data_IF_308576298262
#
_entry.id   IF_308576298262
#
_cell.length_a   1.000
_cell.length_b   1.000
_cell.length_c   1.000
_cell.angle_alpha   90.00
_cell.angle_beta   90.00
_cell.angle_gamma   90.00
#
_symmetry.space_group_name_H-M   'P 1'
#
loop_
_entity.id
_entity.type
_entity.pdbx_description
1 polymer ?
#
# COMPACT_ATOMS: atom_id res chain seq x y z
N UNK A 1 10.86 -16.75 12.77
CA UNK A 1 11.85 -16.19 12.20
C UNK A 1 13.40 -15.64 13.06
N UNK A 2 14.13 -15.85 12.70
CA UNK A 2 15.43 -15.80 13.59
C UNK A 2 16.56 -14.55 13.36
N UNK A 3 16.28 -13.39 12.46
CA UNK A 3 16.76 -12.29 12.62
C UNK A 3 16.28 -11.27 11.99
N UNK A 4 16.79 -9.80 12.57
CA UNK A 4 16.19 -8.66 12.29
C UNK A 4 17.15 -8.25 11.34
N UNK A 5 15.92 -7.79 9.93
CA UNK A 5 16.68 -7.02 8.93
C UNK A 5 15.94 -5.60 8.76
N UNK A 6 16.69 -4.39 8.35
CA UNK A 6 16.75 -3.67 8.08
C UNK A 6 16.80 -2.54 6.85
N UNK A 7 16.26 -2.12 6.16
CA UNK A 7 16.00 -1.28 4.92
C UNK A 7 16.40 0.26 5.05
N UNK A 8 17.07 0.92 4.07
CA UNK A 8 16.91 2.63 4.52
C UNK A 8 16.77 2.85 3.35
N UNK A 9 16.36 4.43 2.67
CA UNK A 9 16.63 5.30 1.54
C UNK A 9 17.75 4.97 0.73
N UNK A 10 17.71 4.77 -0.17
CA UNK A 10 19.22 4.59 -1.61
C UNK A 10 19.41 6.37 -1.21
N UNK A 11 20.86 6.24 -1.31
CA UNK A 11 21.82 7.38 -0.74
C UNK A 11 21.33 8.82 -2.29
N UNK A 12 21.16 7.80 -3.28
CA UNK A 12 20.55 8.82 -4.43
C UNK A 12 19.52 9.75 -4.24
N UNK A 13 18.59 9.50 -2.93
CA UNK A 13 17.41 10.50 -2.92
C UNK A 13 17.84 11.63 -1.71
N UNK A 14 18.41 12.55 -2.57
CA UNK A 14 19.48 13.43 -1.89
C UNK A 14 18.36 14.71 -1.20
N UNK A 15 16.91 14.21 -2.21
CA UNK A 15 16.41 15.27 -1.55
C UNK A 15 15.47 14.41 0.12
N UNK A 16 15.88 13.84 0.67
CA UNK A 16 14.82 13.04 1.37
C UNK A 16 13.70 12.29 1.30
N UNK A 17 13.49 11.87 0.20
CA UNK A 17 11.94 11.52 -0.14
C UNK A 17 12.56 9.64 0.35
N UNK A 18 11.06 9.44 0.68
CA UNK A 18 10.80 8.21 1.35
C UNK A 18 10.18 7.07 0.26
N UNK A 19 10.84 5.67 0.64
CA UNK A 19 10.38 4.48 -0.32
C UNK A 19 8.43 4.26 0.71
N UNK A 20 7.57 3.41 -0.47
CA UNK A 20 6.51 2.79 0.08
C UNK A 20 6.94 1.43 0.82
N UNK A 21 6.53 1.69 2.34
CA UNK A 21 7.40 0.95 3.10
C UNK A 21 6.21 -0.58 3.06
N UNK A 22 5.52 -0.47 2.44
CA UNK A 22 4.21 -1.67 2.36
C UNK A 22 5.28 -2.83 1.54
N UNK A 23 5.87 -2.57 0.66
CA UNK A 23 7.30 -3.48 -0.12
C UNK A 23 8.19 -4.44 0.69
N UNK A 24 8.47 -4.19 1.90
CA UNK A 24 9.28 -4.52 2.74
C UNK A 24 8.66 -5.15 3.82
N UNK A 25 7.38 -4.64 4.09
CA UNK A 25 6.75 -4.97 4.97
C UNK A 25 6.20 -6.51 4.89
N UNK A 26 5.70 -6.44 4.03
CA UNK A 26 5.12 -7.67 3.14
C UNK A 26 5.83 -8.79 3.00
N UNK A 27 7.06 -8.92 3.29
CA UNK A 27 8.20 -9.37 2.83
C UNK A 27 8.95 -10.19 4.57
N UNK A 28 8.46 -9.63 5.29
CA UNK A 28 8.62 -9.85 6.56
C UNK A 28 9.47 -8.96 7.25
N UNK A 29 9.91 -7.74 6.78
CA UNK A 29 11.47 -6.45 6.93
C UNK A 29 10.59 -6.25 8.61
N UNK A 30 11.52 -5.83 9.29
CA UNK A 30 11.06 -5.06 10.94
C UNK A 30 11.13 -3.89 10.68
N UNK A 31 12.60 -3.65 10.54
CA UNK A 31 13.32 -1.97 10.43
C UNK A 31 13.05 -1.49 8.94
N UNK A 32 12.15 -1.09 8.31
CA UNK A 32 11.67 0.16 7.93
C UNK A 32 12.41 2.00 7.79
N UNK A 33 13.05 1.88 7.83
CA UNK A 33 13.98 3.32 8.11
C UNK A 33 13.56 4.22 7.27
N UNK A 34 12.75 5.79 7.54
CA UNK A 34 12.48 6.38 6.89
C UNK A 34 13.14 8.04 7.26
N UNK A 35 12.96 8.84 6.21
CA UNK A 35 13.37 10.11 6.82
C UNK A 35 11.96 10.57 7.14
N UNK A 36 12.23 11.16 8.48
CA UNK A 36 11.15 11.19 9.73
C UNK A 36 10.64 12.72 9.32
N UNK A 37 12.07 13.59 8.78
CA UNK A 37 11.78 15.04 8.08
C UNK A 37 11.15 15.50 7.02
N UNK A 38 10.50 14.15 6.52
CA UNK A 38 9.77 13.86 5.36
C UNK A 38 8.33 13.86 5.21
N UNK A 39 6.95 14.62 5.51
CA UNK A 39 6.12 13.99 5.19
C UNK A 39 5.24 13.74 4.39
N UNK A 40 5.90 12.68 3.48
CA UNK A 40 5.00 12.16 2.37
C UNK A 40 4.28 10.60 2.58
N UNK A 41 3.53 9.87 1.59
CA UNK A 41 3.57 9.28 1.78
C UNK A 41 3.80 7.75 2.35
N UNK A 42 5.37 7.56 2.24
CA UNK A 42 5.20 6.39 3.03
C UNK A 42 5.65 6.55 4.53
N UNK A 43 5.71 8.14 4.87
CA UNK A 43 5.61 8.51 6.25
C UNK A 43 4.24 8.71 6.91
N UNK A 44 3.10 9.17 6.03
CA UNK A 44 1.70 8.70 5.97
C UNK A 44 1.31 7.35 6.41
N UNK A 45 2.29 6.08 5.44
CA UNK A 45 1.75 4.61 6.14
C UNK A 45 2.57 3.99 7.37
N UNK A 46 3.74 5.03 7.34
CA UNK A 46 4.45 4.26 8.72
C UNK A 46 3.86 5.13 9.92
N UNK A 47 3.24 6.28 9.69
CA UNK A 47 2.85 6.64 11.05
C UNK A 47 0.70 5.94 11.26
N UNK A 48 0.78 5.90 9.94
CA UNK A 48 -0.86 4.86 10.09
C UNK A 48 -0.41 3.52 10.81
N UNK A 49 0.69 2.99 10.83
CA UNK A 49 1.12 1.79 11.16
C UNK A 49 1.20 0.99 12.77
N UNK A 50 1.97 2.88 12.60
CA UNK A 50 2.11 2.83 14.93
C UNK A 50 1.33 3.42 14.84
N UNK A 51 0.72 4.39 15.04
CA UNK A 51 -0.21 5.29 15.50
C UNK A 51 -1.78 3.92 15.62
N UNK A 52 -1.47 3.00 15.39
CA UNK A 52 -2.31 1.77 15.26
C UNK A 52 -1.81 1.37 16.47
N UNK A 53 -3.38 0.95 17.31
CA UNK A 53 -3.04 -0.05 18.37
C UNK A 53 -3.70 0.85 19.74
N UNK A 54 -3.68 0.05 20.80
CA UNK A 54 -3.72 0.99 21.72
C UNK A 54 -2.90 1.44 22.51
N UNK A 55 -1.59 1.47 22.60
CA UNK A 55 -0.07 1.50 23.32
C UNK A 55 0.74 2.80 22.43
N UNK A 56 0.93 2.92 21.29
CA UNK A 56 1.52 3.05 20.15
C UNK A 56 2.97 3.24 20.29
N UNK A 57 3.19 1.78 20.58
CA UNK A 57 4.87 1.85 21.82
C UNK A 57 5.94 1.79 20.38
N UNK A 58 5.20 2.00 18.66
CA UNK A 58 5.84 1.45 17.64
C UNK A 58 6.40 0.46 17.70
N UNK A 59 5.36 -0.73 18.34
CA UNK A 59 5.80 -2.10 18.18
C UNK A 59 4.28 -2.46 17.58
N UNK A 60 4.59 -3.40 16.60
CA UNK A 60 3.01 -3.90 16.07
C UNK A 60 3.57 -5.14 15.43
N UNK A 61 2.59 -6.15 16.19
CA UNK A 61 3.03 -7.91 15.87
C UNK A 61 2.79 -8.05 14.66
N UNK A 62 3.41 -8.71 13.91
CA UNK A 62 3.44 -9.29 12.38
C UNK A 62 2.12 -10.23 12.12
N UNK A 63 1.95 -10.46 11.00
CA UNK A 63 0.27 -11.55 11.21
C UNK A 63 1.51 -12.87 11.37
N UNK A 64 0.66 -13.98 11.70
CA UNK A 64 1.07 -15.32 12.33
C UNK A 64 2.10 -15.92 11.21
N UNK A 65 1.45 -15.80 10.05
CA UNK A 65 2.22 -16.72 8.55
C UNK A 65 3.32 -16.22 8.32
N UNK A 66 3.99 -14.74 8.96
CA UNK A 66 5.06 -13.90 8.86
C UNK A 66 6.03 -14.09 10.01
N UNK A 67 5.62 -15.01 10.93
CA UNK A 67 6.53 -15.42 12.41
C UNK A 67 7.15 -16.81 12.39
N UNK A 68 5.98 -17.78 11.41
CA UNK A 68 6.64 -19.11 11.52
C UNK A 68 7.60 -19.51 10.35
N UNK A 69 8.56 -20.34 10.68
CA UNK A 69 9.44 -20.75 9.55
C UNK A 69 8.26 -21.73 8.77
N UNK A 70 8.37 -20.94 7.93
CA UNK A 70 8.06 -21.49 6.62
C UNK A 70 9.36 -22.65 5.52
N UNK A 71 9.32 -24.34 6.45
CA UNK A 71 9.65 -25.53 5.40
C UNK A 71 9.41 -25.05 4.31
N UNK A 72 10.25 -24.52 2.97
CA UNK A 72 9.44 -24.62 1.86
C UNK A 72 9.86 -25.75 0.92
N UNK A 73 8.79 -26.40 0.64
CA UNK A 73 8.74 -27.84 -0.29
C UNK A 73 10.37 -27.23 -1.07
N UNK A 74 11.15 -28.90 -1.32
CA UNK A 74 12.15 -28.54 -2.61
C UNK A 74 11.87 -28.02 -4.09
N UNK A 75 10.41 -28.12 -3.93
CA UNK A 75 9.70 -27.93 -5.18
C UNK A 75 9.47 -26.63 -5.54
N UNK A 76 10.05 -26.05 -6.82
CA UNK A 76 10.01 -24.80 -6.89
C UNK A 76 8.46 -24.51 -7.49
N UNK A 77 7.40 -25.21 -7.85
CA UNK A 77 5.78 -24.97 -7.84
C UNK A 77 5.67 -24.73 -6.66
N UNK A 78 5.39 -24.89 -5.21
CA UNK A 78 4.98 -24.94 -3.95
C UNK A 78 6.02 -23.84 -3.25
N UNK A 79 6.31 -22.96 -4.28
CA UNK A 79 7.28 -22.16 -3.23
C UNK A 79 6.93 -20.83 -3.32
N UNK A 80 5.33 -20.13 -3.10
CA UNK A 80 5.46 -19.20 -2.83
C UNK A 80 3.41 -18.69 -3.45
N UNK A 81 3.02 -19.43 -3.08
CA UNK A 81 1.44 -19.29 -3.35
C UNK A 81 0.89 -18.48 -1.83
N UNK A 82 0.92 -17.86 -1.43
CA UNK A 82 -0.09 -17.26 -0.74
C UNK A 82 -1.44 -16.98 -0.92
N UNK A 83 -2.49 -17.75 -0.31
CA UNK A 83 -3.96 -17.39 -0.68
C UNK A 83 -4.21 -16.51 -0.41
N UNK A 84 -5.29 -15.82 -1.69
CA UNK A 84 -5.94 -14.51 -1.44
C UNK A 84 -6.75 -14.46 -0.67
N UNK A 85 -7.05 -13.69 0.11
CA UNK A 85 -7.94 -13.20 1.03
C UNK A 85 -8.87 -12.61 0.40
N UNK A 86 -10.51 -12.79 0.49
CA UNK A 86 -11.29 -11.43 0.06
C UNK A 86 -11.39 -10.32 1.61
N UNK A 87 -11.08 -9.08 1.33
CA UNK A 87 -11.80 -8.18 2.26
C UNK A 87 -12.86 -6.93 1.86
N UNK A 88 -14.08 -6.91 2.49
CA UNK A 88 -14.95 -5.82 1.61
C UNK A 88 -14.97 -4.62 2.80
N UNK A 89 -15.32 -4.25 2.61
CA UNK A 89 -15.83 -2.61 3.35
C UNK A 89 -16.55 -1.62 2.75
N UNK A 90 -16.64 -0.53 3.44
CA UNK A 90 -17.79 0.67 2.61
C UNK A 90 -17.20 1.82 3.70
N UNK A 91 -17.23 2.72 2.64
CA UNK A 91 -16.65 4.43 3.66
C UNK A 91 -17.38 5.08 3.18
N UNK A 92 -18.46 5.99 4.04
CA UNK A 92 -19.39 6.62 3.56
C UNK A 92 -18.64 8.10 3.85
N UNK A 93 -18.26 9.08 2.63
CA UNK A 93 -17.78 10.22 3.20
C UNK A 93 -18.73 11.28 3.43
N UNK A 94 -19.48 11.89 4.26
CA UNK A 94 -19.95 12.58 4.83
C UNK A 94 -20.48 13.89 4.47
N UNK A 95 -18.95 14.70 5.36
CA UNK A 95 -18.70 15.92 5.21
C UNK A 95 -17.42 16.32 5.69
N UNK A 96 -16.59 17.65 5.99
CA UNK A 96 -15.93 17.84 6.88
C UNK A 96 -16.00 19.47 7.30
N UNK A 97 -15.50 19.58 8.47
CA UNK A 97 -15.79 20.81 8.97
C UNK A 97 -13.73 21.27 8.72
N UNK A 98 -14.55 22.98 9.46
CA UNK A 98 -13.58 23.77 8.79
C UNK A 98 -12.03 23.82 8.57
N UNK A 99 -12.05 23.42 7.11
CA UNK A 99 -11.14 22.40 6.22
C UNK A 99 -10.07 24.21 6.64
N UNK A 100 -8.95 24.38 6.26
CA UNK A 100 -7.71 25.21 6.36
C UNK A 100 -7.54 25.48 4.63
N UNK A 101 -7.96 26.56 4.61
CA UNK A 101 -7.46 27.50 3.53
C UNK A 101 -6.00 27.80 3.31
N UNK A 102 -4.84 26.56 2.11
CA UNK A 102 -3.63 26.78 1.87
C UNK A 102 -3.39 28.23 1.76
N UNK A 103 -2.03 28.41 2.38
CA UNK A 103 -1.34 29.87 2.44
C UNK A 103 -1.39 30.08 1.06
N UNK A 104 -1.17 29.44 0.29
CA UNK A 104 -0.95 29.19 -1.64
C UNK A 104 -2.02 30.04 -2.43
N UNK A 105 -3.14 29.61 -1.63
CA UNK A 105 -4.08 30.17 -2.52
C UNK A 105 -4.31 31.47 -2.14
N UNK A 106 -3.98 32.58 -3.40
CA UNK A 106 -4.41 33.98 -2.85
C UNK A 106 -6.20 34.20 -2.60
N UNK A 107 -6.19 35.41 -1.47
CA UNK A 107 -7.43 36.04 -1.51
C UNK A 107 -8.71 36.13 -2.14
N UNK A 108 -9.78 35.46 -2.25
CA UNK A 108 -10.64 35.62 -3.36
C UNK A 108 -10.70 34.25 -4.54
N UNK A 109 -9.42 33.71 -4.50
CA UNK A 109 -10.00 32.64 -5.15
C UNK A 109 -11.02 31.60 -4.59
N UNK A 110 -11.73 31.02 -5.89
CA UNK A 110 -12.92 30.20 -5.22
C UNK A 110 -12.18 28.91 -4.46
N UNK A 111 -12.79 28.24 -3.75
CA UNK A 111 -12.57 27.12 -2.71
C UNK A 111 -13.61 25.88 -3.32
N UNK A 112 -13.14 24.81 -3.90
CA UNK A 112 -13.69 23.79 -3.94
C UNK A 112 -13.98 22.65 -3.39
N UNK A 113 -13.27 22.51 -2.38
CA UNK A 113 -12.90 21.16 -1.93
C UNK A 113 -13.59 19.79 -2.22
N UNK A 114 -13.03 19.07 -2.39
CA UNK A 114 -13.56 17.55 -2.94
C UNK A 114 -12.72 16.54 -1.81
N UNK A 115 -13.10 15.02 -1.70
CA UNK A 115 -12.56 14.42 -0.88
C UNK A 115 -11.81 12.91 -2.05
N UNK A 116 -11.12 12.37 -1.83
CA UNK A 116 -10.42 11.06 -2.41
C UNK A 116 -10.33 10.14 -1.37
N UNK A 117 -10.60 8.85 -1.34
CA UNK A 117 -10.47 8.15 -0.91
C UNK A 117 -9.43 7.16 -1.67
N UNK A 118 -8.42 7.00 -1.11
CA UNK A 118 -7.46 5.82 -1.91
C UNK A 118 -7.40 4.07 -0.63
N UNK A 119 -7.04 3.39 -1.24
CA UNK A 119 -6.68 1.85 -0.46
C UNK A 119 -5.66 1.33 -1.28
N UNK A 120 -4.47 1.71 -0.10
CA UNK A 120 -3.28 1.11 -0.07
C UNK A 120 -2.82 -0.38 0.36
N UNK A 121 -2.30 -1.34 -0.95
CA UNK A 121 -2.13 -2.22 -0.48
C UNK A 121 -0.76 -2.74 -0.91
N UNK A 122 -0.29 -3.93 0.27
CA UNK A 122 0.83 -4.13 -0.25
C UNK A 122 1.34 -4.80 -1.62
N UNK A 123 0.34 -5.49 -2.41
CA UNK A 123 0.33 -6.25 -3.51
C UNK A 123 -0.26 -5.71 -4.25
N UNK A 124 -0.09 -4.39 -4.51
CA UNK A 124 -0.52 -3.36 -5.45
C UNK A 124 0.50 -3.35 -6.75
N UNK A 125 -0.06 -3.62 -7.88
CA UNK A 125 0.91 -4.14 -8.86
C UNK A 125 1.40 -2.46 -9.71
N UNK A 126 0.63 -1.52 -9.38
CA UNK A 126 0.73 -0.03 -10.08
C UNK A 126 2.53 0.35 -10.07
N UNK A 127 3.18 0.07 -8.30
CA UNK A 127 4.82 0.10 -8.51
C UNK A 127 5.43 -0.58 -9.32
N UNK A 128 4.99 -1.43 -9.73
CA UNK A 128 5.78 -2.17 -10.71
C UNK A 128 5.76 -1.59 -12.29
N UNK A 129 6.65 -0.99 -12.54
CA UNK A 129 7.81 -0.39 -14.04
C UNK A 129 8.21 -1.60 -15.03
N UNK A 130 8.03 -2.52 -14.47
CA UNK A 130 7.66 -3.89 -15.31
C UNK A 130 6.82 -4.63 -15.41
N UNK A 131 6.08 -4.43 -16.23
CA UNK A 131 5.05 -4.79 -16.52
C UNK A 131 4.92 -5.67 -17.73
N UNK A 132 5.90 -6.59 -17.98
CA UNK A 132 6.08 -7.68 -18.66
C UNK A 132 6.15 -8.75 -17.77
N UNK A 133 4.98 -10.22 -18.62
CA UNK A 133 4.95 -11.34 -17.74
C UNK A 133 4.13 -11.70 -16.74
N UNK A 134 2.90 -10.95 -16.23
CA UNK A 134 1.77 -11.30 -15.67
C UNK A 134 0.25 -11.46 -16.32
N UNK A 135 -0.47 -12.30 -16.62
CA UNK A 135 -1.43 -12.49 -17.32
C UNK A 135 -2.83 -11.26 -16.83
N UNK A 136 -3.05 -10.73 -17.04
CA UNK A 136 -4.56 -9.97 -16.97
C UNK A 136 -5.28 -10.90 -15.92
N UNK A 137 -5.77 -10.54 -14.68
CA UNK A 137 -6.43 -11.30 -14.07
C UNK A 137 -8.06 -11.45 -14.95
N UNK A 138 -8.91 -12.40 -14.90
CA UNK A 138 -10.12 -12.45 -15.59
C UNK A 138 -11.39 -11.69 -14.88
N UNK A 139 -11.05 -11.15 -13.47
CA UNK A 139 -11.92 -10.72 -12.84
C UNK A 139 -11.69 -9.03 -12.97
N UNK A 140 -12.67 -8.27 -12.90
CA UNK A 140 -12.69 -6.76 -13.11
C UNK A 140 -12.04 -6.33 -11.58
N UNK A 141 -10.76 -5.84 -11.87
CA UNK A 141 -10.40 -5.40 -10.09
C UNK A 141 -10.75 -3.61 -9.88
N UNK A 142 -11.94 -4.24 -8.94
CA UNK A 142 -12.34 -3.35 -8.00
C UNK A 142 -11.56 -1.62 -8.02
N UNK A 143 -11.84 -0.38 -8.35
CA UNK A 143 -11.27 0.31 -8.11
C UNK A 143 -10.48 0.57 -6.47
N UNK A 144 -9.18 0.97 -6.33
CA UNK A 144 -8.66 1.18 -5.53
C UNK A 144 -8.95 2.74 -4.76
N UNK A 145 -9.09 3.31 -5.97
CA UNK A 145 -9.45 5.03 -5.71
C UNK A 145 -10.69 5.41 -5.84
N UNK A 146 -11.31 6.12 -5.07
CA UNK A 146 -12.66 7.00 -5.60
C UNK A 146 -12.30 8.46 -5.53
N UNK A 147 -13.54 9.19 -5.67
CA UNK A 147 -13.45 10.80 -5.56
C UNK A 147 -14.82 11.42 -5.47
N UNK A 148 -14.99 12.22 -4.04
CA UNK A 148 -15.91 12.98 -4.44
C UNK A 148 -16.34 13.89 -5.09
N UNK A 149 -17.49 14.78 -5.49
CA UNK A 149 -17.83 15.66 -6.25
C UNK A 149 -17.29 16.60 -5.42
N UNK A 150 -16.54 17.82 -6.03
CA UNK A 150 -16.55 19.38 -5.71
C UNK A 150 -17.60 20.22 -4.93
N UNK A 151 -17.70 20.69 -3.75
CA UNK A 151 -18.74 21.47 -3.01
C UNK A 151 -18.27 22.85 -3.45
N UNK A 152 -18.99 23.53 -4.18
CA UNK A 152 -18.97 24.46 -4.56
C UNK A 152 -18.39 25.97 -3.41
N UNK A 153 -17.72 26.51 -3.52
CA UNK A 153 -17.56 27.90 -2.56
C UNK A 153 -17.65 27.68 -0.81
N UNK A 154 -17.32 26.63 -0.57
CA UNK A 154 -17.92 25.71 0.80
C UNK A 154 -16.52 25.18 1.34
N UNK A 155 -15.64 25.54 2.24
CA UNK A 155 -14.62 25.13 3.30
C UNK A 155 -15.06 25.10 4.86
N UNK A 156 -16.31 25.82 4.74
CA UNK A 156 -16.27 25.98 6.67
C UNK A 156 -16.82 24.46 7.15
N UNK A 157 -17.98 24.12 6.10
CA UNK A 157 -18.77 22.84 6.47
C UNK A 157 -19.46 22.05 5.17
N UNK A 158 -18.65 21.87 4.45
CA UNK A 158 -18.88 21.03 3.13
C UNK A 158 -19.51 19.90 3.09
N UNK A 159 -20.63 19.47 2.57
CA UNK A 159 -21.56 18.08 2.84
C UNK A 159 -21.06 17.27 1.40
N UNK A 160 -20.22 16.01 1.17
CA UNK A 160 -20.16 15.12 -0.25
C UNK A 160 -21.28 14.32 -0.02
N UNK A 161 -21.69 13.66 1.13
CA UNK A 161 -22.75 12.56 1.25
C UNK A 161 -22.20 11.20 -0.13
N UNK A 162 -21.22 10.83 -0.14
CA UNK A 162 -20.99 9.88 -0.98
C UNK A 162 -20.23 8.79 -0.44
N UNK A 163 -20.71 7.56 -0.78
CA UNK A 163 -20.60 5.84 -0.56
C UNK A 163 -19.73 5.15 -1.49
N UNK A 164 -18.72 5.04 -0.49
CA UNK A 164 -17.79 3.80 -1.60
C UNK A 164 -17.84 2.58 -0.78
N UNK A 165 -17.81 1.37 -1.96
CA UNK A 165 -17.57 0.30 -1.30
C UNK A 165 -16.02 -0.32 -1.93
N UNK A 166 -15.59 -0.98 -1.27
CA UNK A 166 -14.65 -1.75 -1.36
C UNK A 166 -14.34 -3.20 -1.55
N UNK A 167 -14.07 -4.15 -2.74
CA UNK A 167 -14.25 -5.40 -2.86
C UNK A 167 -12.62 -5.90 -2.83
N UNK A 168 -11.64 -5.86 -2.06
CA UNK A 168 -10.60 -6.50 -1.90
C UNK A 168 -10.00 -7.79 -2.12
N UNK A 169 -9.13 -8.31 -2.96
CA UNK A 169 -8.77 -9.50 -3.20
C UNK A 169 -7.29 -9.75 -2.95
N UNK A 170 -6.51 -9.95 -1.66
CA UNK A 170 -4.98 -9.54 -1.70
C UNK A 170 -4.39 -10.78 -0.78
N UNK A 171 -3.41 -11.02 -0.25
CA UNK A 171 -2.38 -11.96 0.33
C UNK A 171 -2.04 -11.27 1.28
N UNK A 172 -2.73 -10.42 1.88
CA UNK A 172 -1.41 -9.23 3.27
C UNK A 172 -3.00 -8.49 3.61
N UNK A 173 -4.23 -9.30 4.01
CA UNK A 173 -5.24 -8.47 4.73
C UNK A 173 -4.80 -7.39 5.73
N UNK A 174 -3.87 -7.40 6.49
CA UNK A 174 -3.29 -7.08 7.51
C UNK A 174 -2.25 -5.58 7.05
N UNK A 175 -2.07 -5.91 5.74
CA UNK A 175 -1.55 -4.44 4.97
C UNK A 175 -2.62 -3.81 4.49
N UNK A 176 -3.53 -3.58 4.82
CA UNK A 176 -4.53 -2.28 3.94
C UNK A 176 -4.37 -1.51 4.98
N UNK A 177 -4.27 -0.19 4.10
CA UNK A 177 -4.29 0.61 4.33
C UNK A 177 -5.16 1.94 3.46
N UNK A 178 -6.27 2.90 4.46
CA UNK A 178 -6.92 3.64 4.14
C UNK A 178 -6.42 5.16 3.94
N UNK A 179 -6.61 5.94 2.93
CA UNK A 179 -6.15 6.99 2.82
C UNK A 179 -6.92 8.26 2.87
N UNK A 180 -7.41 9.06 3.03
CA UNK A 180 -8.21 10.52 2.87
C UNK A 180 -7.58 11.51 2.26
N UNK A 181 -7.64 12.37 0.82
CA UNK A 181 -6.75 13.34 1.21
C UNK A 181 -7.73 14.56 0.15
N UNK A 182 -7.82 15.60 1.17
CA UNK A 182 -8.64 16.50 0.49
C UNK A 182 -8.22 17.41 -0.02
N UNK A 183 -9.22 17.91 -1.35
CA UNK A 183 -8.46 18.59 -2.20
C UNK A 183 -8.74 19.60 -2.85
N UNK A 184 -8.89 20.73 -3.50
CA UNK A 184 -9.41 21.95 -4.04
C UNK A 184 -9.32 21.39 -5.69
N UNK A 185 -10.14 21.64 -6.35
CA UNK A 185 -10.47 21.80 -7.47
C UNK A 185 -9.42 23.01 -8.49
N UNK A 186 -8.81 23.90 -7.96
CA UNK A 186 -7.38 24.74 -8.36
C UNK A 186 -6.38 24.71 -8.00
N UNK A 187 -5.99 23.41 -6.80
CA UNK A 187 -4.80 23.25 -6.88
C UNK A 187 -4.35 21.71 -6.99
N UNK A 188 -3.64 21.18 -7.09
CA UNK A 188 -3.09 20.12 -7.32
C UNK A 188 -2.69 19.33 -6.09
N UNK A 189 -1.73 20.15 -5.52
CA UNK A 189 -1.34 19.43 -4.24
C UNK A 189 -2.16 19.50 -3.25
N UNK A 190 -2.47 18.33 -2.67
CA UNK A 190 -2.97 17.96 -1.42
C UNK A 190 -3.40 18.85 -0.61
N UNK A 191 -4.58 19.13 0.46
CA UNK A 191 -4.47 20.36 1.19
C UNK A 191 -4.48 19.88 2.74
N UNK A 192 -5.06 18.36 2.92
CA UNK A 192 -4.97 17.53 4.10
C UNK A 192 -5.48 15.96 3.57
N UNK A 193 -4.53 15.34 4.91
CA UNK A 193 -4.66 13.83 4.46
C UNK A 193 -4.69 13.51 5.88
N UNK A 194 -5.28 12.46 5.81
CA UNK A 194 -5.36 11.27 7.01
C UNK A 194 -5.71 9.51 6.42
N UNK A 195 -4.55 9.09 7.39
CA UNK A 195 -4.34 7.57 6.59
C UNK A 195 -3.93 6.74 7.64
N UNK A 196 -4.50 5.41 7.78
CA UNK A 196 -4.97 4.44 8.69
C UNK A 196 -5.09 3.27 8.61
N UNK A 197 -4.57 2.22 9.33
CA UNK A 197 -4.57 0.96 8.71
C UNK A 197 -5.67 0.43 8.57
N UNK A 198 -6.22 -0.29 8.03
CA UNK A 198 -8.09 -0.24 8.11
C UNK A 198 -8.48 -1.27 9.11
N UNK A 199 -7.28 -2.51 9.69
CA UNK A 199 -7.89 -2.90 11.24
C UNK A 199 -8.15 -2.79 11.99
N UNK A 200 -7.40 -1.07 12.21
CA UNK A 200 -7.56 -0.20 13.49
C UNK A 200 -8.72 0.53 13.16
N UNK A 201 -9.24 0.74 12.27
CA UNK A 201 -10.54 2.04 11.96
C UNK A 201 -11.66 1.33 12.93
N UNK A 202 -12.27 1.96 13.76
CA UNK A 202 -13.59 2.37 14.57
C UNK A 202 -14.73 1.97 13.51
N UNK A 203 -15.64 1.28 13.72
CA UNK A 203 -16.83 0.98 13.05
C UNK A 203 -17.74 2.23 13.01
N UNK A 204 -18.78 2.31 12.44
CA UNK A 204 -19.69 3.25 12.80
C UNK A 204 -19.46 5.31 12.07
N UNK A 205 -20.11 5.89 12.80
CA UNK A 205 -20.14 7.40 12.66
C UNK A 205 -18.08 7.64 13.22
N UNK A 206 -17.83 7.98 12.40
CA UNK A 206 -16.03 8.90 13.01
C UNK A 206 -15.77 10.34 12.52
N UNK A 207 -15.25 11.13 13.63
CA UNK A 207 -14.63 11.95 13.28
C UNK A 207 -13.47 11.94 12.97
N UNK A 208 -12.67 12.10 11.63
CA UNK A 208 -11.31 11.71 11.37
C UNK A 208 -10.26 12.95 11.08
N UNK A 209 -9.32 12.93 11.93
CA UNK A 209 -8.21 14.36 12.01
C UNK A 209 -8.22 14.52 10.92
N UNK A 210 -7.57 15.81 10.19
CA UNK A 210 -6.71 16.19 9.06
C UNK A 210 -5.59 16.75 9.43
N UNK A 211 -4.62 16.43 8.61
CA UNK A 211 -2.95 16.82 8.82
C UNK A 211 -2.66 17.55 7.40
N UNK A 212 -1.68 18.47 7.53
CA UNK A 212 -0.96 19.24 6.90
C UNK A 212 0.05 18.57 6.07
N UNK A 213 -0.13 19.55 5.05
CA UNK A 213 1.49 18.92 4.37
C UNK A 213 3.05 18.03 5.15
N UNK A 214 3.12 18.92 6.27
CA UNK A 214 4.32 18.83 7.35
C UNK A 214 3.59 17.47 8.69
N UNK A 215 2.57 16.82 8.02
CA UNK A 215 1.74 16.12 9.16
C UNK A 215 1.46 16.77 10.57
N UNK A 216 1.44 18.04 11.05
CA UNK A 216 1.02 18.64 11.69
C UNK A 216 -0.69 18.19 11.76
N UNK A 217 -1.45 17.84 12.39
CA UNK A 217 -2.83 17.99 13.04
C UNK A 217 -3.18 19.36 12.93
N UNK A 218 -4.17 19.59 11.77
CA UNK A 218 -4.99 20.92 11.96
C UNK A 218 -6.28 20.90 13.09
N UNK A 219 -6.11 21.78 14.00
CA UNK A 219 -7.07 22.29 15.57
C UNK A 219 -8.31 21.39 15.29
N UNK A 220 -9.37 22.40 13.70
CA UNK A 220 -10.25 22.13 14.08
C UNK A 220 -10.83 21.32 12.72
N UNK A 221 -10.00 21.13 11.92
CA UNK A 221 -10.44 20.41 10.02
C UNK A 221 -9.99 19.05 10.71
N UNK A 222 -11.76 18.51 10.35
CA UNK A 222 -12.18 17.14 10.41
C UNK A 222 -12.99 16.68 9.68
N UNK A 223 -12.52 15.14 9.02
CA UNK A 223 -13.80 14.48 8.01
C UNK A 223 -14.67 13.69 9.01
N UNK A 224 -16.26 14.00 8.80
CA UNK A 224 -16.86 13.42 8.90
C UNK A 224 -17.22 11.66 8.29
N UNK A 225 -17.33 10.82 8.65
CA UNK A 225 -17.32 9.63 7.83
C UNK A 225 -18.44 8.36 8.54
N UNK A 226 -18.52 7.55 7.61
CA UNK A 226 -19.21 6.48 8.32
C UNK A 226 -18.69 5.12 7.85
N UNK A 227 -17.82 4.59 8.48
CA UNK A 227 -17.26 3.16 8.55
C UNK A 227 -17.65 1.84 8.70
N UNK A 228 -17.66 1.12 7.95
CA UNK A 228 -18.49 -0.46 7.63
C UNK A 228 -17.35 -1.24 7.32
N UNK A 229 -16.83 -2.59 8.05
CA UNK A 229 -16.03 -3.15 7.66
C UNK A 229 -16.68 -4.76 7.61
N UNK A 230 -16.89 -5.36 6.71
CA UNK A 230 -17.65 -6.72 6.13
C UNK A 230 -16.53 -7.80 6.44
N UNK A 231 -15.88 -8.06 7.69
CA UNK A 231 -14.63 -8.82 7.76
C UNK A 231 -15.02 -10.40 6.68
N UNK A 232 -15.34 -10.81 5.14
CA UNK A 232 -15.02 -12.30 4.98
C UNK A 232 -13.74 -12.80 4.46
N UNK A 233 -12.86 -13.44 5.38
CA UNK A 233 -11.90 -13.83 4.92
C UNK A 233 -12.60 -15.26 4.32
N UNK A 234 -12.81 -15.29 2.97
CA UNK A 234 -12.88 -16.28 1.97
C UNK A 234 -11.98 -16.38 1.49
N UNK A 235 -11.18 -17.66 1.63
CA UNK A 235 -10.00 -18.15 0.61
C UNK A 235 -11.02 -18.42 -0.83
N UNK A 236 -10.00 -18.03 -1.63
CA UNK A 236 -9.65 -18.02 -3.19
C UNK A 236 -9.01 -18.51 -3.62
N UNK A 237 -9.35 -20.38 -3.28
CA UNK A 237 -8.46 -20.92 -4.65
C UNK A 237 -8.21 -20.78 -5.60
N UNK A 238 -7.76 -20.17 -6.79
CA UNK A 238 -6.77 -20.29 -7.64
C UNK A 238 -6.37 -21.16 -8.68
N UNK A 239 -7.31 -21.82 -9.61
CA UNK A 239 -7.09 -23.45 -9.84
C UNK A 239 -5.57 -22.74 -10.06
N UNK A 240 -4.32 -23.86 -9.93
CA UNK A 240 -3.28 -23.79 -10.80
C UNK A 240 -3.66 -23.80 -12.20
N UNK A 241 -2.89 -22.47 -12.93
CA UNK A 241 -2.42 -22.44 -13.60
C UNK A 241 -2.19 -23.79 -15.14
N UNK A 242 -3.49 -24.16 -15.64
CA UNK A 242 -3.90 -25.55 -16.36
C UNK A 242 -2.63 -26.52 -16.59
N UNK A 243 -2.70 -27.53 -16.21
CA UNK A 243 -1.72 -28.60 -16.70
C UNK A 243 -1.77 -28.59 -18.36
N UNK A 244 -0.05 -28.16 -19.17
CA UNK A 244 -0.12 -27.74 -20.21
C UNK A 244 0.19 -29.34 -20.63
N UNK A 245 -0.78 -30.05 -21.13
CA UNK A 245 -1.06 -31.20 -21.27
C UNK A 245 0.03 -31.46 -22.84
N UNK A 246 1.31 -31.97 -22.38
CA UNK A 246 2.17 -32.48 -23.43
C UNK A 246 1.87 -32.01 -25.27
N UNK A 247 2.95 -31.64 -25.57
CA UNK A 247 3.56 -32.10 -26.79
C UNK A 247 5.22 -32.48 -26.53
N UNK A 248 5.68 -33.20 -27.17
CA UNK A 248 7.18 -34.13 -26.90
C UNK A 248 7.24 -33.41 -28.52
N UNK A 249 8.06 -32.50 -28.84
CA UNK A 249 8.74 -32.35 -29.81
C UNK A 249 10.48 -32.45 -30.29
N UNK A 250 10.83 -34.06 -30.49
CA UNK A 250 11.89 -34.46 -30.87
C UNK A 250 12.23 -33.51 -32.26
N UNK A 251 13.36 -32.91 -31.94
CA UNK A 251 14.53 -32.25 -33.31
C UNK A 251 15.62 -32.31 -32.28
N UNK A 252 16.70 -33.69 -32.62
CA UNK A 252 17.49 -33.03 -33.94
C UNK A 252 18.97 -33.07 -33.78
N UNK A 253 19.20 -34.64 -33.93
CA UNK A 253 20.76 -34.24 -33.41
C UNK A 253 21.65 -33.22 -34.42
N UNK A 254 22.55 -32.21 -33.73
CA UNK A 254 23.36 -31.91 -34.14
C UNK A 254 24.34 -31.63 -33.83
N UNK A 255 25.30 -32.14 -34.27
CA UNK A 255 26.96 -32.27 -33.59
C UNK A 255 27.56 -31.34 -34.37
N UNK A 256 28.46 -30.44 -32.77
CA UNK A 256 29.49 -28.82 -33.39
C UNK A 256 29.91 -29.44 -31.80
N UNK A 257 31.49 -29.82 -32.11
CA UNK A 257 32.41 -29.55 -31.26
C UNK A 257 32.83 -28.34 -30.82
N UNK A 258 33.58 -27.59 -30.04
CA UNK A 258 34.51 -26.81 -30.09
C UNK A 258 34.96 -26.74 -28.69
N UNK A 259 36.23 -27.09 -27.70
CA UNK A 259 36.52 -27.15 -26.42
C UNK A 259 36.83 -25.42 -26.79
N UNK A 260 36.64 -25.20 -25.08
CA UNK A 260 37.77 -24.77 -24.20
C UNK A 260 37.17 -24.71 -22.56
N UNK A 261 38.05 -25.57 -22.12
CA UNK A 261 38.23 -25.74 -20.48
C UNK A 261 38.96 -24.17 -20.03
N UNK A 262 37.85 -23.44 -18.75
CA UNK A 262 38.51 -22.66 -17.90
C UNK A 262 39.01 -22.31 -17.01
N UNK A 263 39.80 -21.60 -16.92
CA UNK A 263 41.36 -21.09 -16.14
C UNK A 263 40.28 -20.85 -14.83
N UNK A 264 40.36 -21.40 -13.89
CA UNK A 264 40.43 -21.09 -12.28
C UNK A 264 41.51 -20.17 -11.58
N UNK A 265 41.16 -19.32 -10.64
CA UNK A 265 42.54 -18.41 -10.29
C UNK A 265 41.52 -18.29 -8.87
N UNK A 266 42.28 -19.02 -7.62
CA UNK A 266 42.11 -18.67 -6.21
C UNK A 266 43.43 -19.70 -5.94
N UNK A 267 44.55 -19.58 -4.91
CA UNK A 267 44.44 -18.68 -3.93
C UNK A 267 45.95 -18.61 -4.17
N UNK A 268 47.19 -18.47 -3.20
CA UNK A 268 47.03 -17.72 -2.24
C UNK A 268 48.01 -18.21 -1.51
N UNK A 269 48.94 -17.47 -1.10
CA UNK A 269 49.61 -17.35 0.48
C UNK A 269 51.49 -18.18 0.19
N UNK A 270 52.51 -17.37 0.65
CA UNK A 270 53.03 -17.92 1.70
C UNK A 270 54.52 -18.88 1.23
N UNK A 271 55.63 -17.59 1.10
CA UNK A 271 57.07 -18.19 2.15
C UNK A 271 57.41 -16.76 2.51
#
# INVERSE_FOLDING_TARGET
MRYMMRVYPNATRVTSTNFNPLIYWKRGVQMAALNWQTFDLGMQINQAMFDSGTDQSGYVLKPLEAREIQMKPLSADEAGKRPRKHVNFKIDVISAQQLMRPASLKEGTSFHPYVEVEVLLADDRADKKNRAEVPPSPLPEAPLKYQTEAVRDNGFNPVFDKSYTFNITTKYPDLIFVRWTVRNTVQSAPMATFTAKLSSLKQGYRTLPLLNAKGDRYLFSTLFCRIKTDSTDIMVDYPADGVDNGKKNKLGRGVFRSNMSPKTSLDGGGC
#
